data_IF_677018333524
#
_entry.id   IF_677018333524
#
_cell.length_a   1.000
_cell.length_b   1.000
_cell.length_c   1.000
_cell.angle_alpha   90.00
_cell.angle_beta   90.00
_cell.angle_gamma   90.00
#
_symmetry.space_group_name_H-M   'P 1'
#
loop_
_entity.id
_entity.type
_entity.pdbx_description
1 polymer ?
#
# COMPACT_ATOMS: atom_id res chain seq x y z
N UNK A 1 8.47 -2.39 -16.23
CA UNK A 1 8.26 -2.76 -17.25
C UNK A 1 6.62 -2.54 -16.76
N UNK A 2 5.71 -1.47 -17.63
CA UNK A 2 4.05 -2.03 -17.17
C UNK A 2 3.87 -2.72 -18.31
N UNK A 3 2.77 -3.60 -18.13
CA UNK A 3 1.62 -4.80 -19.07
C UNK A 3 0.63 -4.65 -18.87
N UNK A 4 -0.26 -5.05 -19.75
CA UNK A 4 -1.81 -5.47 -19.30
C UNK A 4 -1.96 -7.04 -19.76
N UNK A 5 -2.68 -7.81 -18.70
CA UNK A 5 -3.09 -9.25 -18.71
C UNK A 5 -4.11 -9.10 -18.98
N UNK A 6 -4.57 -9.58 -20.05
CA UNK A 6 -6.09 -9.79 -20.62
C UNK A 6 -6.59 -10.49 -19.63
N UNK A 7 -8.43 -10.84 -19.92
CA UNK A 7 -9.02 -11.96 -19.40
C UNK A 7 -8.86 -13.07 -19.49
N UNK A 8 -8.44 -13.42 -20.67
CA UNK A 8 -7.64 -14.62 -21.08
C UNK A 8 -5.94 -15.05 -21.11
N UNK A 9 -5.71 -14.58 -20.25
CA UNK A 9 -4.29 -14.36 -19.52
C UNK A 9 -3.65 -14.19 -20.38
N UNK A 10 -3.66 -13.16 -21.79
CA UNK A 10 -2.72 -13.02 -22.54
C UNK A 10 -2.05 -11.66 -22.22
N UNK A 11 -0.65 -11.48 -22.60
CA UNK A 11 0.23 -10.70 -22.05
C UNK A 11 0.71 -9.59 -23.06
N UNK A 12 0.35 -8.25 -22.90
CA UNK A 12 0.44 -7.55 -23.81
C UNK A 12 1.86 -7.13 -24.44
N UNK A 13 1.74 -6.32 -25.29
CA UNK A 13 3.92 -5.34 -25.21
C UNK A 13 4.05 -4.52 -23.61
N UNK A 14 5.16 -4.29 -23.62
CA UNK A 14 5.21 -3.83 -22.85
C UNK A 14 4.74 -2.17 -23.27
N UNK A 15 4.37 -1.31 -22.28
CA UNK A 15 3.66 -0.23 -22.09
C UNK A 15 4.62 0.72 -22.56
N UNK A 16 4.69 2.05 -23.47
CA UNK A 16 5.49 2.47 -24.10
C UNK A 16 5.31 3.96 -23.05
N UNK A 17 6.19 4.95 -22.33
CA UNK A 17 5.68 6.17 -21.78
C UNK A 17 5.69 6.42 -20.65
N UNK A 18 6.09 5.29 -19.42
CA UNK A 18 6.04 4.66 -18.28
C UNK A 18 7.96 5.68 -17.83
N UNK A 19 7.33 6.21 -16.67
CA UNK A 19 8.43 6.72 -15.64
C UNK A 19 9.86 6.20 -16.08
N UNK A 20 11.13 7.22 -16.14
CA UNK A 20 12.32 5.96 -15.56
C UNK A 20 12.43 5.67 -13.82
N UNK A 21 12.62 4.48 -13.20
CA UNK A 21 12.83 4.27 -12.36
C UNK A 21 14.38 4.03 -11.85
N UNK A 22 14.29 4.35 -10.27
CA UNK A 22 15.60 3.45 -9.41
C UNK A 22 15.36 1.96 -9.12
N UNK A 23 15.75 1.03 -10.37
CA UNK A 23 15.75 -0.49 -9.87
C UNK A 23 16.23 -1.24 -8.77
N UNK A 24 16.33 -0.73 -7.85
CA UNK A 24 17.66 -1.42 -6.62
C UNK A 24 16.15 -1.89 -5.71
N UNK A 25 16.46 -3.25 -5.21
CA UNK A 25 16.42 -3.92 -3.70
C UNK A 25 14.65 -3.81 -3.74
N UNK A 26 14.08 -2.62 -3.00
CA UNK A 26 12.55 -3.00 -2.89
C UNK A 26 12.09 -1.61 -3.86
N UNK A 27 12.95 -1.04 -4.56
CA UNK A 27 12.53 0.06 -5.56
C UNK A 27 12.38 -0.28 -6.91
N UNK A 28 11.45 0.84 -7.50
CA UNK A 28 11.08 0.42 -8.99
C UNK A 28 9.91 0.71 -9.76
N UNK A 29 9.21 0.52 -10.89
CA UNK A 29 8.31 0.73 -11.05
C UNK A 29 7.25 -0.07 -9.95
N UNK A 30 6.00 0.57 -9.19
CA UNK A 30 5.41 -0.11 -8.20
C UNK A 30 3.68 -0.40 -8.09
N UNK A 31 3.30 0.56 -7.54
CA UNK A 31 1.60 0.55 -7.94
C UNK A 31 1.10 1.31 -9.03
N UNK A 32 -0.03 0.49 -9.57
CA UNK A 32 -0.65 0.72 -10.92
C UNK A 32 -2.42 1.12 -10.18
N UNK A 33 -2.57 1.95 -10.52
CA UNK A 33 -4.33 2.09 -10.24
C UNK A 33 -5.00 3.05 -11.36
N UNK A 34 -6.04 2.42 -12.12
CA UNK A 34 -6.75 3.06 -12.84
C UNK A 34 -7.82 3.96 -11.87
N UNK A 35 -7.89 5.45 -12.55
CA UNK A 35 -9.00 6.48 -11.89
C UNK A 35 -9.99 5.64 -11.94
N UNK A 36 -11.00 6.36 -10.86
CA UNK A 36 -12.52 5.86 -10.68
C UNK A 36 -13.18 5.97 -11.86
N UNK A 37 -12.83 7.30 -12.54
CA UNK A 37 -13.63 7.22 -14.23
C UNK A 37 -12.66 6.82 -15.48
N UNK A 38 -11.75 5.73 -15.04
CA UNK A 38 -11.12 5.36 -15.82
C UNK A 38 -11.83 4.72 -17.08
N UNK A 39 -13.03 3.99 -17.52
CA UNK A 39 -13.66 4.03 -18.83
C UNK A 39 -13.89 5.14 -19.41
N UNK A 40 -14.38 6.46 -19.35
CA UNK A 40 -14.36 7.59 -19.58
C UNK A 40 -12.63 8.12 -19.85
N UNK A 41 -12.12 8.65 -19.13
CA UNK A 41 -11.23 9.36 -18.93
C UNK A 41 -9.32 8.58 -19.26
N UNK A 42 -9.25 7.60 -19.48
CA UNK A 42 -8.15 6.33 -19.65
C UNK A 42 -6.78 6.61 -18.57
N UNK A 43 -7.40 7.86 -17.66
CA UNK A 43 -6.42 7.89 -17.00
C UNK A 43 -5.66 6.96 -15.79
N UNK A 44 -4.51 6.28 -15.55
CA UNK A 44 -3.82 5.86 -14.76
C UNK A 44 -3.04 6.19 -14.05
N UNK A 45 -2.64 6.16 -12.28
CA UNK A 45 -1.73 6.49 -11.81
C UNK A 45 -1.23 5.53 -11.19
N UNK A 46 0.18 5.99 -11.17
CA UNK A 46 1.71 5.43 -11.26
C UNK A 46 2.25 6.14 -10.02
N UNK A 47 2.75 4.88 -8.95
CA UNK A 47 3.84 5.14 -8.02
C UNK A 47 5.44 4.35 -8.37
N UNK A 48 6.34 5.14 -8.22
CA UNK A 48 7.52 4.51 -8.34
C UNK A 48 8.95 5.20 -7.62
N UNK A 49 9.54 4.42 -7.49
CA UNK A 49 11.09 4.89 -6.85
C UNK A 49 11.84 6.02 -8.50
N UNK A 50 11.71 7.74 -7.91
CA UNK A 50 11.92 8.28 -8.80
C UNK A 50 13.65 9.07 -8.09
N UNK A 51 14.31 8.74 -8.94
CA UNK A 51 15.96 9.56 -8.72
C UNK A 51 15.91 11.04 -8.75
N UNK A 52 16.77 11.33 -7.37
CA UNK A 52 16.83 12.97 -7.34
C UNK A 52 18.24 12.90 -6.63
N UNK A 53 18.84 14.10 -6.03
CA UNK A 53 20.06 14.73 -5.82
C UNK A 53 20.16 14.05 -4.29
N UNK A 54 21.20 13.14 -4.00
CA UNK A 54 21.23 12.02 -2.64
C UNK A 54 20.77 10.39 -2.32
N UNK A 55 19.72 10.44 -3.92
CA UNK A 55 19.37 9.10 -4.26
C UNK A 55 18.00 9.08 -4.42
N UNK A 56 17.24 8.23 -4.34
CA UNK A 56 15.96 7.68 -4.41
C UNK A 56 14.93 8.07 -3.33
N UNK A 57 13.44 8.31 -4.10
CA UNK A 57 12.45 8.12 -3.20
C UNK A 57 11.15 7.97 -4.30
N UNK A 58 9.96 7.79 -3.01
CA UNK A 58 8.64 7.89 -4.05
C UNK A 58 8.45 8.45 -4.66
N UNK A 59 7.90 8.79 -6.06
CA UNK A 59 6.63 9.71 -6.20
C UNK A 59 5.50 9.20 -6.81
N UNK A 60 4.76 9.76 -7.31
CA UNK A 60 3.60 9.81 -7.57
C UNK A 60 3.18 10.37 -9.54
N UNK A 61 2.65 9.50 -10.36
CA UNK A 61 2.54 10.31 -11.32
C UNK A 61 1.10 9.64 -11.87
N UNK A 62 0.59 10.62 -13.27
CA UNK A 62 -0.41 10.23 -13.47
C UNK A 62 -0.06 10.31 -15.10
N UNK A 63 -0.79 9.64 -16.05
CA UNK A 63 -0.77 9.54 -17.70
C UNK A 63 -2.13 9.14 -18.45
N UNK A 64 -2.42 9.25 -19.14
CA UNK A 64 -3.17 8.66 -20.25
C UNK A 64 -2.99 7.16 -21.35
N UNK A 65 -3.86 6.48 -20.73
CA UNK A 65 -3.85 5.08 -21.36
C UNK A 65 -4.18 5.13 -22.36
N UNK A 66 -3.45 4.47 -24.09
CA UNK A 66 -3.70 4.76 -24.89
C UNK A 66 -3.18 3.67 -25.97
N UNK A 67 -4.23 2.52 -25.87
CA UNK A 67 -3.60 1.07 -26.50
C UNK A 67 -2.43 0.90 -25.74
N UNK A 68 -0.86 0.91 -26.07
CA UNK A 68 0.12 0.49 -25.67
C UNK A 68 0.86 1.24 -25.02
N UNK A 69 0.71 2.80 -25.23
CA UNK A 69 1.59 3.64 -24.37
C UNK A 69 0.48 5.22 -23.93
N UNK A 70 1.48 5.43 -22.35
CA UNK A 70 1.06 5.83 -21.82
C UNK A 70 1.73 7.26 -22.00
N UNK A 71 0.79 8.18 -22.25
CA UNK A 71 0.31 9.44 -22.91
C UNK A 71 0.32 10.54 -21.66
N UNK A 72 1.02 11.98 -21.80
CA UNK A 72 0.68 12.91 -21.07
C UNK A 72 0.86 12.96 -19.50
N UNK A 73 2.45 12.00 -19.46
CA UNK A 73 2.95 11.49 -17.99
C UNK A 73 2.70 13.10 -16.87
N UNK A 74 2.36 12.88 -15.96
CA UNK A 74 2.57 14.22 -15.27
C UNK A 74 3.24 13.95 -13.54
N UNK A 75 4.05 14.22 -12.92
CA UNK A 75 4.34 13.82 -11.93
C UNK A 75 4.18 14.64 -10.86
N UNK A 76 3.39 14.06 -9.82
CA UNK A 76 1.80 14.65 -9.07
C UNK A 76 2.55 14.91 -7.84
N UNK A 77 3.43 14.24 -7.58
CA UNK A 77 4.33 14.16 -6.26
C UNK A 77 5.67 13.66 -5.90
N UNK A 78 6.63 14.01 -5.43
CA UNK A 78 7.51 13.90 -5.29
C UNK A 78 8.13 13.64 -3.26
N UNK A 79 8.16 12.39 -2.96
CA UNK A 79 8.85 12.35 -1.27
C UNK A 79 10.18 13.02 -1.15
N UNK A 80 10.14 14.01 -0.28
CA UNK A 80 11.65 14.30 0.21
C UNK A 80 11.79 13.59 1.65
N UNK A 81 13.30 13.49 2.34
CA UNK A 81 14.60 13.91 1.09
C UNK A 81 14.39 12.57 0.19
N UNK A 82 15.67 12.41 -1.25
CA UNK A 82 15.91 11.47 -1.65
C UNK A 82 16.98 11.11 -0.65
N UNK A 83 16.98 9.31 -0.67
CA UNK A 83 18.03 8.50 -0.26
C UNK A 83 18.40 7.92 -0.64
N UNK A 84 19.61 7.86 -0.43
CA UNK A 84 21.00 6.36 -0.45
C UNK A 84 20.24 5.18 -0.25
N UNK A 85 19.34 4.35 -0.02
CA UNK A 85 18.50 3.88 0.71
C UNK A 85 17.40 2.62 -0.72
N UNK A 86 17.99 1.47 -0.51
CA UNK A 86 16.93 0.70 -1.30
C UNK A 86 15.94 -0.07 -0.79
N UNK A 87 15.13 0.50 0.66
CA UNK A 87 14.72 0.06 1.39
C UNK A 87 13.46 0.54 1.20
N UNK A 88 11.82 0.34 1.92
CA UNK A 88 10.83 0.93 2.68
C UNK A 88 10.33 2.13 2.03
N UNK A 89 10.17 1.76 0.38
CA UNK A 89 9.89 3.36 -0.66
C UNK A 89 8.18 3.01 -0.21
N UNK A 90 7.43 2.21 0.47
CA UNK A 90 5.68 2.10 0.38
C UNK A 90 5.31 1.84 -0.89
N UNK A 91 4.89 2.94 -1.29
CA UNK A 91 4.21 3.38 -2.75
C UNK A 91 3.13 2.62 -2.54
N UNK A 92 1.40 2.30 -1.81
CA UNK A 92 0.41 2.00 -2.38
C UNK A 92 -0.45 3.34 -2.44
N UNK A 93 -1.48 3.22 -3.48
CA UNK A 93 -2.19 4.21 -4.20
C UNK A 93 -3.83 4.07 -3.78
N UNK A 94 -4.56 4.41 -2.61
CA UNK A 94 -5.83 4.54 -3.00
C UNK A 94 -6.88 5.88 -3.11
N UNK A 95 -8.17 5.39 -3.91
CA UNK A 95 -8.73 6.56 -4.05
C UNK A 95 -9.69 6.78 -3.04
N UNK A 96 -9.89 7.57 -2.42
CA UNK A 96 -11.28 7.63 -1.23
C UNK A 96 -12.17 8.30 -1.63
N UNK A 97 -13.70 8.33 -1.28
CA UNK A 97 -14.92 8.35 -2.06
C UNK A 97 -15.08 9.72 -1.89
N UNK A 98 -14.11 10.74 -1.00
CA UNK A 98 -14.43 12.11 -1.25
C UNK A 98 -13.50 12.54 -2.74
N UNK A 99 -12.87 11.65 -3.41
CA UNK A 99 -12.27 11.98 -4.58
C UNK A 99 -10.86 12.28 -4.43
N UNK A 100 -10.48 12.80 -3.25
CA UNK A 100 -9.18 12.40 -2.98
C UNK A 100 -7.90 11.19 -2.75
N UNK A 101 -6.99 11.19 -3.11
CA UNK A 101 -5.88 10.04 -3.71
C UNK A 101 -4.79 9.92 -2.14
N UNK A 102 -4.70 8.86 -1.35
CA UNK A 102 -3.86 8.91 -0.69
C UNK A 102 -2.86 7.84 -1.22
N UNK A 103 -1.68 8.53 -0.81
CA UNK A 103 -0.40 7.66 -1.02
C UNK A 103 0.59 7.38 0.47
N UNK A 104 0.83 6.16 0.01
CA UNK A 104 1.76 5.34 1.00
C UNK A 104 3.29 5.58 0.95
N UNK A 105 3.62 5.89 2.02
CA UNK A 105 5.60 5.99 2.31
C UNK A 105 6.09 5.21 3.01
N UNK A 106 6.97 5.07 3.21
CA UNK A 106 8.06 4.15 4.32
C UNK A 106 9.36 4.97 4.95
N UNK A 107 9.84 5.02 5.85
CA UNK A 107 10.85 5.47 6.27
C UNK A 107 12.12 5.43 6.00
N UNK A 108 12.88 4.74 4.50
CA UNK A 108 13.61 4.49 3.75
C UNK A 108 14.42 3.50 4.78
N UNK A 109 14.13 2.82 5.73
CA UNK A 109 15.13 2.65 7.00
C UNK A 109 15.95 3.69 7.54
N UNK A 110 15.39 4.82 7.43
CA UNK A 110 16.17 5.72 8.89
C UNK A 110 14.69 6.09 9.61
N UNK A 111 14.95 5.02 10.30
CA UNK A 111 13.25 4.80 11.54
C UNK A 111 13.17 6.07 12.45
N UNK A 112 14.08 7.43 12.98
CA UNK A 112 13.66 8.11 13.57
C UNK A 112 13.19 9.26 13.08
N UNK A 113 13.36 9.85 11.11
CA UNK A 113 12.89 9.94 10.43
C UNK A 113 11.41 9.96 10.41
N UNK A 114 10.82 8.68 10.96
CA UNK A 114 8.98 8.56 10.77
C UNK A 114 8.40 9.46 11.86
N UNK A 115 9.38 10.08 12.91
CA UNK A 115 8.51 11.20 13.57
C UNK A 115 8.61 12.76 13.13
N UNK A 116 9.48 12.92 12.05
CA UNK A 116 10.27 14.29 11.82
C UNK A 116 8.86 14.68 10.70
N UNK A 117 8.21 15.53 11.19
CA UNK A 117 7.37 16.29 10.48
C UNK A 117 7.31 16.89 9.42
N UNK A 118 8.66 17.66 8.98
CA UNK A 118 9.53 18.38 8.46
C UNK A 118 9.44 17.35 7.07
N UNK A 119 9.12 16.31 6.88
CA UNK A 119 9.77 15.56 5.43
C UNK A 119 8.90 14.22 5.35
N UNK A 120 8.93 13.58 4.34
CA UNK A 120 8.19 12.54 4.23
C UNK A 120 8.14 11.00 4.62
N UNK A 121 9.33 11.12 5.19
CA UNK A 121 9.77 9.74 5.77
C UNK A 121 8.89 8.95 6.44
N UNK A 122 8.21 7.62 6.53
CA UNK A 122 7.15 7.05 7.63
C UNK A 122 5.97 7.98 7.47
N UNK A 123 5.31 8.74 5.95
CA UNK A 123 3.94 9.35 6.16
C UNK A 123 3.06 8.33 5.14
N UNK A 124 1.88 8.73 5.73
CA UNK A 124 0.34 8.91 4.35
C UNK A 124 0.26 10.17 3.94
N UNK A 125 0.18 9.94 2.68
CA UNK A 125 0.21 11.73 2.06
C UNK A 125 -1.51 11.94 1.49
N UNK A 126 -2.18 12.81 1.56
CA UNK A 126 -3.56 12.78 0.94
C UNK A 126 -3.42 14.05 -0.01
N UNK A 127 -3.64 13.76 -1.29
CA UNK A 127 -4.15 14.59 -2.44
C UNK A 127 -5.23 15.04 -2.56
N UNK A 128 -5.69 16.43 -3.65
CA UNK A 128 -6.50 15.86 -4.70
C UNK A 128 -6.06 15.66 -5.95
N UNK A 129 -6.92 14.92 -6.98
CA UNK A 129 -6.69 14.01 -7.80
C UNK A 129 -6.17 14.59 -9.15
N UNK A 130 -5.18 15.62 -8.96
CA UNK A 130 -4.60 16.96 -10.10
C UNK A 130 -3.29 16.69 -9.54
N UNK A 131 -3.29 16.47 -7.88
CA UNK A 131 -1.98 16.42 -7.42
C UNK A 131 -2.11 17.68 -6.38
N UNK A 132 -3.01 18.53 -6.47
CA UNK A 132 -2.69 20.04 -5.27
C UNK A 132 -3.31 19.03 -4.09
N UNK A 133 -2.74 20.24 -2.91
CA UNK A 133 -3.32 19.76 -1.37
C UNK A 133 -4.62 20.30 -0.90
N UNK A 134 -5.80 19.29 -0.60
CA UNK A 134 -6.98 19.43 0.05
C UNK A 134 -6.72 20.59 1.00
N UNK A 135 -7.33 21.57 1.20
CA UNK A 135 -7.81 22.60 1.69
C UNK A 135 -8.39 22.43 3.69
N UNK A 136 -8.63 21.43 3.45
CA UNK A 136 -9.04 20.71 4.65
C UNK A 136 -7.84 19.29 5.48
N UNK A 137 -6.60 19.31 4.49
CA UNK A 137 -5.75 18.90 5.18
C UNK A 137 -4.64 19.04 6.71
N UNK A 138 -4.59 18.17 7.50
CA UNK A 138 -4.72 18.34 8.60
C UNK A 138 -3.59 18.57 9.08
N UNK A 139 -2.74 19.44 8.32
CA UNK A 139 -1.19 19.91 8.59
C UNK A 139 -1.13 21.17 7.65
N UNK A 140 -2.33 21.70 7.01
CA UNK A 140 -1.93 23.06 6.03
C UNK A 140 -1.94 24.31 6.90
N UNK A 141 -0.81 24.66 7.07
CA UNK A 141 -0.54 26.43 7.56
C UNK A 141 0.25 25.95 9.07
N UNK A 142 0.38 24.58 9.30
CA UNK A 142 1.82 24.40 10.47
C UNK A 142 2.45 23.55 10.41
N UNK A 143 3.44 23.13 10.90
CA UNK A 143 4.96 22.38 11.19
C UNK A 143 5.06 21.52 10.31
N UNK A 144 4.15 20.61 9.97
CA UNK A 144 3.50 19.42 9.90
C UNK A 144 3.80 19.73 7.47
N UNK A 145 4.55 18.62 6.87
CA UNK A 145 4.57 18.93 5.44
C UNK A 145 2.99 18.87 5.13
N UNK A 146 2.39 20.30 3.94
CA UNK A 146 0.88 20.60 3.85
C UNK A 146 0.21 18.87 3.53
N UNK A 147 0.93 18.43 2.63
CA UNK A 147 -0.01 17.16 1.75
C UNK A 147 0.26 16.06 2.70
N UNK A 148 0.93 16.33 4.09
CA UNK A 148 0.49 15.10 5.30
C UNK A 148 -0.39 15.02 5.56
N UNK A 149 -0.75 13.48 5.76
CA UNK A 149 -2.02 13.05 6.49
C UNK A 149 -2.53 12.32 7.53
N UNK A 150 -1.18 11.60 7.66
CA UNK A 150 -0.74 11.16 8.80
C UNK A 150 0.83 10.36 9.35
N UNK A 151 1.24 10.53 10.29
CA UNK A 151 2.97 9.94 10.01
C UNK A 151 3.15 8.74 11.17
N UNK A 152 4.66 8.29 11.10
CA UNK A 152 4.95 7.34 12.34
C UNK A 152 5.30 6.15 11.85
N UNK A 153 4.96 5.98 10.56
CA UNK A 153 4.82 4.30 10.01
C UNK A 153 6.15 3.94 9.31
N UNK A 154 6.41 2.77 9.70
CA UNK A 154 7.63 1.83 9.15
C UNK A 154 7.70 1.71 7.60
N UNK A 155 6.91 0.89 7.29
CA UNK A 155 6.54 0.87 5.40
C UNK A 155 5.09 0.08 5.11
N UNK A 156 4.43 1.46 4.38
CA UNK A 156 3.06 0.50 4.14
C UNK A 156 2.99 -0.24 2.99
N UNK A 157 2.70 -1.17 2.88
CA UNK A 157 2.70 -2.01 1.60
C UNK A 157 1.71 -2.30 1.18
N UNK A 158 0.33 -1.97 1.69
CA UNK A 158 -1.06 -2.11 1.04
C UNK A 158 -1.89 -0.97 1.61
N UNK A 159 -2.57 -0.53 1.13
CA UNK A 159 -3.74 0.58 1.31
C UNK A 159 -5.04 -0.35 0.96
N UNK A 160 -6.22 -0.12 1.35
CA UNK A 160 -7.35 -0.46 0.37
C UNK A 160 -8.50 0.76 1.49
N UNK A 161 -9.45 0.90 0.82
CA UNK A 161 -10.99 1.41 0.83
C UNK A 161 -11.56 1.07 2.30
N UNK A 162 -12.44 0.58 3.25
CA UNK A 162 -13.07 0.01 3.34
C UNK A 162 -14.53 0.58 2.46
N UNK A 163 -15.27 -0.42 1.83
CA UNK A 163 -16.52 0.13 1.33
C UNK A 163 -17.88 0.82 2.22
N UNK A 164 -17.34 -0.11 2.87
CA UNK A 164 -18.53 0.12 4.09
C UNK A 164 -18.75 1.48 4.51
N UNK A 165 -17.36 2.38 5.28
CA UNK A 165 -16.99 2.96 6.25
C UNK A 165 -16.64 4.44 5.07
N UNK A 166 -15.90 4.24 3.70
CA UNK A 166 -14.98 4.74 2.98
C UNK A 166 -13.89 5.11 3.91
N UNK A 167 -13.38 4.27 4.89
CA UNK A 167 -12.30 4.91 5.58
C UNK A 167 -11.13 4.12 4.90
N UNK A 168 -10.20 5.10 5.08
CA UNK A 168 -8.54 4.01 4.02
C UNK A 168 -8.07 3.77 5.32
N UNK A 169 -8.17 2.07 4.62
CA UNK A 169 -7.02 1.20 5.44
C UNK A 169 -5.74 1.24 5.13
N UNK A 170 -4.58 0.69 5.72
CA UNK A 170 -3.20 0.35 5.48
C UNK A 170 -2.95 -1.05 6.47
N UNK A 171 -2.02 -1.53 5.90
CA UNK A 171 -0.93 -1.99 6.85
C UNK A 171 0.29 -2.18 6.13
N UNK A 172 1.44 -2.73 6.98
CA UNK A 172 2.53 -2.06 7.16
C UNK A 172 3.44 -2.98 7.53
N UNK A 173 5.06 -3.19 7.55
CA UNK A 173 5.99 -4.10 7.68
C UNK A 173 6.57 -3.61 8.80
N UNK A 174 6.37 -4.47 9.81
CA UNK A 174 7.23 -4.62 11.06
C UNK A 174 8.66 -4.80 10.48
N UNK A 175 9.80 -4.41 11.83
CA UNK A 175 10.67 -4.77 11.68
C UNK A 175 10.97 -6.61 11.78
N UNK A 176 11.36 -7.16 12.63
CA UNK A 176 11.30 -8.59 13.26
C UNK A 176 10.10 -9.07 14.04
N UNK A 177 9.09 -9.19 13.27
CA UNK A 177 7.86 -9.10 13.82
C UNK A 177 7.21 -8.08 14.28
N UNK A 178 5.71 -7.81 14.46
CA UNK A 178 5.08 -6.22 14.58
C UNK A 178 4.33 -5.68 13.32
N UNK A 179 4.50 -6.93 12.16
CA UNK A 179 3.80 -6.22 11.07
C UNK A 179 1.89 -5.69 11.49
N UNK A 180 1.40 -4.77 10.99
CA UNK A 180 0.11 -3.83 11.32
C UNK A 180 -0.83 -3.91 10.23
N UNK A 181 -1.99 -4.01 10.71
CA UNK A 181 -3.20 -3.49 9.83
C UNK A 181 -3.24 -2.27 11.07
N UNK A 182 -3.90 -0.93 10.14
CA UNK A 182 -4.15 0.03 10.74
C UNK A 182 -5.45 1.20 10.25
N UNK A 183 -5.89 2.26 10.73
CA UNK A 183 -6.71 2.74 9.88
C UNK A 183 -6.53 4.13 10.00
N UNK A 184 -6.12 4.52 8.82
CA UNK A 184 -5.44 5.87 8.90
C UNK A 184 -6.26 7.02 9.01
N UNK A 185 -5.79 7.67 10.09
CA UNK A 185 -6.62 9.03 10.63
C UNK A 185 -6.14 10.17 10.42
N UNK A 186 -6.70 10.99 10.22
CA UNK A 186 -6.37 12.59 9.91
C UNK A 186 -5.51 12.73 11.21
N UNK A 187 -4.10 13.60 11.06
CA UNK A 187 -3.35 14.02 11.74
C UNK A 187 -2.71 13.12 13.01
N UNK A 188 -2.97 12.00 12.56
CA UNK A 188 -2.88 10.79 14.02
C UNK A 188 -0.81 10.43 13.62
N UNK A 189 -0.47 10.22 14.84
CA UNK A 189 1.46 9.37 14.53
C UNK A 189 0.82 7.33 15.29
N UNK A 190 1.12 7.15 14.36
CA UNK A 190 1.13 4.82 14.47
C UNK A 190 2.27 4.79 14.83
N UNK A 191 3.28 5.83 15.53
CA UNK A 191 4.44 5.54 16.77
C UNK A 191 5.57 5.38 16.26
N UNK A 192 5.72 4.63 15.10
CA UNK A 192 7.12 3.91 14.75
C UNK A 192 8.17 5.05 14.91
N UNK A 193 9.10 4.99 15.43
CA UNK A 193 9.69 3.65 15.79
C UNK A 193 9.69 3.53 17.42
N UNK A 194 8.76 4.66 17.92
CA UNK A 194 9.43 5.46 19.03
C UNK A 194 7.55 4.19 20.50
N UNK A 195 6.81 3.68 19.73
CA UNK A 195 6.09 1.97 20.01
C UNK A 195 5.49 1.06 18.86
N UNK A 196 6.22 -0.09 18.80
CA UNK A 196 6.50 -1.31 18.07
C UNK A 196 6.34 -3.16 18.87
N UNK A 197 5.33 -3.42 18.34
CA UNK A 197 5.23 -5.07 18.60
C UNK A 197 6.71 -5.62 18.19
N UNK A 198 7.32 -5.41 17.31
CA UNK A 198 8.47 -6.06 16.59
C UNK A 198 9.74 -5.37 17.68
N UNK A 199 10.69 -6.34 17.22
CA UNK A 199 12.17 -6.37 17.95
C UNK A 199 12.90 -5.90 16.78
N UNK A 200 14.33 -5.79 17.11
CA UNK A 200 15.77 -5.73 16.07
C UNK A 200 15.95 -7.09 15.42
N UNK A 201 16.29 -7.17 14.26
CA UNK A 201 16.19 -8.67 13.84
C UNK A 201 17.49 -9.42 14.50
N UNK A 202 18.27 -9.13 15.15
CA UNK A 202 19.27 -9.43 16.57
C UNK A 202 18.53 -9.96 17.77
N UNK A 203 17.18 -9.43 17.66
CA UNK A 203 16.20 -9.53 18.79
C UNK A 203 16.77 -8.82 19.94
N UNK A 204 17.03 -8.12 20.27
CA UNK A 204 16.99 -6.86 21.10
C UNK A 204 15.93 -5.88 21.11
N UNK A 205 15.64 -5.56 21.76
CA UNK A 205 14.30 -4.56 22.02
C UNK A 205 14.51 -3.41 20.88
N UNK A 206 13.89 -2.22 20.20
CA UNK A 206 13.68 -1.40 19.57
C UNK A 206 13.29 -0.16 20.95
N UNK A 207 12.52 -0.65 21.34
CA UNK A 207 11.84 0.08 22.54
C UNK A 207 10.87 -1.42 23.15
N UNK A 208 11.01 -0.70 24.52
CA UNK A 208 9.54 -1.54 25.77
C UNK A 208 8.31 -1.26 25.46
N UNK A 209 7.84 -0.13 24.48
CA UNK A 209 6.76 0.71 24.67
C UNK A 209 6.01 -0.30 23.46
N UNK A 210 4.71 -0.83 23.14
CA UNK A 210 3.77 -0.80 22.55
C UNK A 210 2.67 -0.11 22.21
N UNK A 211 2.45 0.74 23.18
CA UNK A 211 1.49 1.73 23.44
C UNK A 211 1.99 2.91 23.91
N UNK A 212 0.89 4.16 23.56
CA UNK A 212 1.19 5.70 24.41
C UNK A 212 -0.41 6.51 24.15
N UNK A 213 -0.41 6.82 24.67
CA UNK A 213 -1.85 7.56 25.04
C UNK A 213 -2.02 8.54 23.75
N UNK A 214 -0.88 9.09 23.44
CA UNK A 214 -0.98 10.18 21.98
C UNK A 214 -0.66 9.86 20.54
N UNK A 215 -0.81 7.93 20.65
CA UNK A 215 -0.56 7.21 19.31
C UNK A 215 -1.53 6.07 19.01
N UNK A 216 -1.76 5.78 17.67
CA UNK A 216 -2.63 5.03 17.62
C UNK A 216 -2.17 3.22 17.69
N UNK A 217 -3.29 2.75 17.37
CA UNK A 217 -2.70 1.09 17.61
C UNK A 217 -3.91 0.77 16.54
N UNK A 218 -2.95 -0.68 16.62
CA UNK A 218 -3.40 -1.15 14.96
C UNK A 218 -4.54 -2.10 15.26
N UNK A 219 -5.74 -2.21 14.50
CA UNK A 219 -6.51 -2.72 14.51
C UNK A 219 -5.97 -4.75 14.83
N UNK A 220 -5.58 -4.71 14.01
CA UNK A 220 -4.58 -5.95 14.31
C UNK A 220 -2.77 -6.19 14.19
N UNK A 221 -2.25 -7.00 14.78
CA UNK A 221 -0.79 -7.24 14.27
C UNK A 221 0.01 -8.78 14.33
N UNK A 222 1.10 -8.92 13.64
CA UNK A 222 1.31 -10.06 13.52
C UNK A 222 3.38 -10.41 14.26
N UNK A 223 2.72 -11.27 15.45
CA UNK A 223 4.40 -11.59 15.93
C UNK A 223 4.29 -13.34 15.85
N UNK A 224 5.02 -13.82 15.04
CA UNK A 224 6.16 -13.25 14.26
C UNK A 224 5.20 -12.46 12.53
N UNK A 225 5.92 -11.72 12.27
CA UNK A 225 5.61 -11.11 10.95
C UNK A 225 5.60 -12.16 9.77
N UNK A 226 4.12 -11.76 9.13
CA UNK A 226 3.94 -12.38 8.09
C UNK A 226 4.68 -11.78 6.29
N UNK A 227 4.92 -10.42 7.16
CA UNK A 227 5.66 -9.90 5.60
C UNK A 227 4.40 -8.98 4.94
N UNK A 228 3.58 -8.94 5.12
CA UNK A 228 1.69 -8.83 4.58
C UNK A 228 2.12 -7.70 3.62
N UNK A 229 1.37 -7.65 2.09
CA UNK A 229 1.54 -7.02 0.82
C UNK A 229 0.11 -6.87 0.08
N UNK A 230 -0.62 -6.38 -0.75
CA UNK A 230 -1.24 -5.94 -1.20
C UNK A 230 -2.55 -6.84 -0.37
N UNK A 231 -3.65 -5.41 -0.12
CA UNK A 231 -4.77 -5.75 0.28
C UNK A 231 -5.94 -5.12 -0.07
N UNK A 232 -7.31 -5.99 0.02
CA UNK A 232 -8.35 -5.47 -0.34
C UNK A 232 -9.23 -6.21 0.55
N UNK A 233 -10.63 -5.35 0.64
CA UNK A 233 -12.05 -6.06 0.50
C UNK A 233 -12.57 -6.81 0.15
N UNK A 234 -12.94 -7.75 0.36
CA UNK A 234 -13.78 -7.85 -0.47
C UNK A 234 -15.45 -7.69 -0.11
N UNK A 235 -16.35 -6.92 -1.58
CA UNK A 235 -17.58 -6.77 -1.34
C UNK A 235 -18.14 -7.61 -2.40
N UNK A 236 -17.94 -8.07 -3.29
CA UNK A 236 -18.55 -9.33 -4.53
C UNK A 236 -18.92 -10.51 -4.14
N UNK A 237 -20.01 -11.06 -5.42
CA UNK A 237 -21.53 -12.12 -4.89
C UNK A 237 -20.45 -13.68 -5.10
N UNK A 238 -19.40 -13.10 -5.48
CA UNK A 238 -18.88 -14.95 -6.01
C UNK A 238 -18.69 -15.76 -4.78
N UNK A 239 -18.19 -14.98 -3.65
CA UNK A 239 -17.98 -15.59 -2.15
C UNK A 239 -19.02 -15.04 -1.04
N UNK A 240 -20.16 -15.01 -1.00
CA UNK A 240 -21.25 -14.96 -0.20
C UNK A 240 -20.79 -14.75 0.77
N UNK A 241 -20.21 -15.46 1.53
CA UNK A 241 -19.57 -15.50 3.09
C UNK A 241 -17.92 -14.83 3.36
N UNK A 242 -18.01 -14.41 2.43
CA UNK A 242 -16.57 -13.31 2.81
C UNK A 242 -17.13 -11.93 2.49
N UNK A 243 -18.18 -11.79 2.39
CA UNK A 243 -18.29 -10.11 2.05
C UNK A 243 -18.15 -9.78 2.98
N UNK A 244 -17.56 -8.35 3.27
CA UNK A 244 -16.97 -7.45 4.56
C UNK A 244 -15.43 -7.72 4.81
N UNK A 245 -15.02 -8.58 4.26
CA UNK A 245 -14.06 -9.56 4.74
C UNK A 245 -12.27 -8.92 4.19
N UNK A 246 -11.73 -9.02 5.06
CA UNK A 246 -10.17 -8.25 4.67
C UNK A 246 -9.50 -9.36 4.26
N UNK A 247 -8.83 -9.31 2.64
CA UNK A 247 -7.82 -10.18 2.52
C UNK A 247 -6.32 -9.42 2.24
N UNK A 248 -5.51 -10.27 2.79
CA UNK A 248 -4.40 -9.70 3.25
C UNK A 248 -2.80 -10.54 1.97
N UNK A 249 -2.31 -10.39 1.27
CA UNK A 249 -1.53 -11.23 0.78
C UNK A 249 0.00 -11.32 2.18
N UNK A 250 0.65 -12.64 2.20
CA UNK A 250 2.07 -12.40 2.75
C UNK A 250 2.84 -13.27 1.69
N UNK A 251 3.76 -12.30 2.29
CA UNK A 251 5.21 -12.34 1.32
C UNK A 251 6.14 -13.52 2.25
N UNK A 252 6.40 -13.47 3.55
CA UNK A 252 6.81 -14.30 4.21
C UNK A 252 6.45 -15.46 4.48
N UNK A 253 4.86 -15.06 4.69
CA UNK A 253 3.99 -16.18 5.31
C UNK A 253 3.62 -17.14 4.01
N UNK A 254 3.89 -16.79 2.91
CA UNK A 254 3.41 -17.32 1.64
C UNK A 254 2.28 -17.73 1.42
N UNK A 255 1.29 -17.27 2.12
CA UNK A 255 -0.31 -17.49 1.81
C UNK A 255 -0.97 -16.25 1.43
N UNK A 256 -2.55 -16.30 1.11
CA UNK A 256 -3.54 -15.53 1.57
C UNK A 256 -4.04 -15.36 2.67
N UNK A 257 -4.10 -14.17 3.71
CA UNK A 257 -4.71 -14.08 4.57
C UNK A 257 -5.99 -13.66 4.17
N UNK A 258 -7.30 -14.12 4.58
CA UNK A 258 -8.57 -13.91 5.02
C UNK A 258 -8.93 -12.89 6.53
N UNK A 259 -9.12 -12.34 6.82
CA UNK A 259 -9.70 -12.07 8.04
C UNK A 259 -10.99 -11.20 7.97
N UNK A 260 -11.91 -12.14 9.06
CA UNK A 260 -13.34 -11.86 9.50
C UNK A 260 -13.12 -10.32 10.34
N UNK A 261 -14.21 -9.64 10.14
CA UNK A 261 -14.00 -8.39 10.54
C UNK A 261 -15.28 -8.22 11.22
N UNK A 262 -15.82 -7.66 12.39
CA UNK A 262 -17.01 -7.11 13.30
C UNK A 262 -16.90 -6.07 13.03
N UNK A 263 -17.43 -4.94 12.19
CA UNK A 263 -17.14 -3.50 12.46
C UNK A 263 -15.97 -3.30 12.08
N UNK A 264 -15.10 -2.31 13.13
CA UNK A 264 -13.56 -2.20 12.59
C UNK A 264 -12.68 -3.43 13.49
N UNK A 265 -13.33 -4.68 14.37
CA UNK A 265 -12.15 -5.44 14.65
C UNK A 265 -11.88 -6.51 13.95
N UNK A 266 -11.03 -7.08 14.09
CA UNK A 266 -10.61 -8.62 13.83
C UNK A 266 -11.09 -9.65 14.52
N UNK A 267 -12.04 -10.36 14.11
CA UNK A 267 -12.71 -11.32 15.06
C UNK A 267 -12.56 -13.05 14.52
N UNK A 268 -11.57 -12.84 13.44
CA UNK A 268 -11.16 -14.53 12.50
C UNK A 268 -10.10 -14.41 11.80
N UNK A 269 -9.29 -15.35 11.57
CA UNK A 269 -8.47 -15.64 10.52
C UNK A 269 -7.97 -16.57 9.74
N UNK A 270 -7.96 -17.04 8.28
CA UNK A 270 -7.64 -17.85 7.78
C UNK A 270 -6.48 -18.25 6.72
N UNK A 271 -5.84 -18.96 6.56
CA UNK A 271 -4.75 -19.22 6.06
C UNK A 271 -5.22 -19.59 4.28
N UNK A 272 -5.22 -18.94 3.53
CA UNK A 272 -5.97 -19.28 2.11
C UNK A 272 -4.19 -19.83 1.32
N UNK A 273 -4.55 -20.69 0.28
CA UNK A 273 -3.24 -20.76 -0.97
C UNK A 273 -1.88 -21.34 -0.50
N UNK A 274 -1.81 -21.91 0.79
CA UNK A 274 -0.26 -22.44 1.82
C UNK A 274 0.38 -23.24 0.76
N UNK A 275 -0.61 -24.26 -0.12
CA UNK A 275 0.16 -25.35 -0.54
C UNK A 275 0.40 -24.56 -2.04
N UNK A 276 0.69 -23.17 -1.92
CA UNK A 276 0.74 -22.90 -3.59
C UNK A 276 2.51 -22.47 -3.52
N UNK A 277 3.17 -22.60 -2.37
CA UNK A 277 4.55 -22.19 -1.78
C UNK A 277 4.65 -20.99 -2.42
N UNK A 278 3.95 -19.93 -2.48
CA UNK A 278 4.58 -18.62 -3.41
C UNK A 278 4.61 -17.58 -2.31
N UNK A 279 5.18 -16.61 -2.68
CA UNK A 279 5.09 -15.55 -1.71
C UNK A 279 3.83 -14.88 -2.64
N UNK A 280 3.40 -14.03 -1.92
CA UNK A 280 2.01 -13.30 -2.31
C UNK A 280 2.39 -11.53 -2.50
N UNK A 281 1.93 -11.05 -3.44
CA UNK A 281 2.89 -9.57 -3.42
C UNK A 281 1.22 -8.34 -3.72
N UNK A 282 0.59 -9.09 -4.64
CA UNK A 282 -1.02 -8.59 -4.36
C UNK A 282 -2.21 -8.90 -4.48
N UNK A 283 -3.08 -8.33 -4.24
CA UNK A 283 -4.71 -8.78 -4.02
C UNK A 283 -5.61 -7.76 -4.02
N UNK A 284 -6.62 -8.33 -5.23
CA UNK A 284 -8.00 -7.49 -5.60
C UNK A 284 -9.17 -8.09 -5.62
N UNK A 285 -9.98 -7.22 -5.22
CA UNK A 285 -11.34 -7.92 -5.85
C UNK A 285 -11.80 -7.53 -7.31
N UNK A 286 -11.74 -8.17 -8.07
CA UNK A 286 -12.37 -7.84 -9.28
C UNK A 286 -13.78 -7.69 -9.84
N UNK A 287 -14.51 -7.15 -10.58
CA UNK A 287 -15.65 -6.20 -10.40
C UNK A 287 -16.18 -7.37 -11.38
N UNK A 288 -16.45 -8.47 -11.59
CA UNK A 288 -16.47 -9.92 -11.82
C UNK A 288 -17.16 -10.64 -10.62
N UNK A 289 -16.78 -10.25 -9.39
CA UNK A 289 -16.54 -10.55 -7.87
C UNK A 289 -15.58 -11.54 -7.59
N UNK A 290 -14.81 -11.85 -8.45
CA UNK A 290 -13.80 -12.66 -7.63
C UNK A 290 -12.65 -11.86 -7.40
N UNK A 291 -11.78 -12.36 -6.47
CA UNK A 291 -10.46 -12.44 -5.86
C UNK A 291 -9.32 -12.44 -6.67
N UNK A 292 -8.81 -12.00 -7.38
CA UNK A 292 -7.48 -12.02 -7.96
C UNK A 292 -6.08 -11.56 -6.78
N UNK A 293 -5.41 -12.65 -7.19
CA UNK A 293 -3.93 -12.75 -6.16
C UNK A 293 -2.53 -12.46 -7.21
N UNK A 294 -1.46 -11.74 -6.95
CA UNK A 294 -0.37 -11.79 -7.82
C UNK A 294 0.64 -12.68 -6.87
N UNK A 295 1.88 -13.06 -7.37
CA UNK A 295 2.88 -13.72 -6.68
C UNK A 295 4.01 -12.84 -6.75
N UNK A 296 4.98 -12.91 -5.94
CA UNK A 296 5.89 -11.93 -5.64
C UNK A 296 7.42 -12.77 -6.31
N UNK A 297 7.91 -12.76 -7.25
CA UNK A 297 9.45 -13.26 -7.66
C UNK A 297 8.88 -13.25 -9.77
N UNK A 298 10.47 -13.89 -9.73
CA UNK A 298 10.66 -15.16 -10.91
C UNK A 298 9.50 -15.30 -11.23
N UNK A 299 8.60 -15.82 -12.54
CA UNK A 299 7.99 -16.58 -13.30
C UNK A 299 6.74 -15.84 -12.24
N UNK A 300 6.30 -14.91 -11.92
CA UNK A 300 5.44 -14.55 -10.92
C UNK A 300 4.02 -15.23 -11.89
N UNK A 301 2.88 -15.63 -10.80
CA UNK A 301 1.56 -15.84 -12.02
C UNK A 301 0.74 -14.87 -11.00
N UNK A 302 -0.60 -14.69 -11.83
CA UNK A 302 -1.71 -14.12 -11.76
C UNK A 302 -2.50 -15.37 -11.73
N UNK A 303 -3.38 -15.16 -10.63
CA UNK A 303 -4.52 -16.13 -10.09
C UNK A 303 -5.74 -16.08 -10.00
N UNK A 304 -6.77 -16.18 -10.47
CA UNK A 304 -8.43 -15.77 -10.43
C UNK A 304 -8.89 -17.23 -9.07
N UNK A 305 -9.43 -16.50 -8.01
CA UNK A 305 -10.03 -17.76 -7.11
C UNK A 305 -11.44 -17.79 -7.26
N UNK A 306 -11.64 -18.84 -7.39
CA UNK A 306 -13.44 -19.73 -7.83
C UNK A 306 -13.87 -20.15 -6.72
N UNK A 307 -15.31 -19.89 -6.24
CA UNK A 307 -15.62 -21.17 -5.38
C UNK A 307 -15.40 -22.30 -6.00
N UNK A 308 -15.56 -23.43 -5.03
CA UNK A 308 -15.94 -25.12 -5.67
C UNK A 308 -17.28 -25.14 -5.80
N UNK A 309 -17.09 -25.25 -7.09
CA UNK A 309 -18.99 -26.06 -7.50
C UNK A 309 -19.50 -27.04 -6.35
N UNK A 310 -20.56 -26.06 -5.79
CA UNK A 310 -20.89 -27.63 -4.83
C UNK A 310 -21.94 -28.22 -5.84
#
# INVERSE_FOLDING_TARGET
>A
VLRVVGADGSVSAPIAGVPEVVSKGQGGLLDVVPHPDFAVNKLIYLTYSGQGDGGASTELARGRLEGDQLLQLEVLFRAVPKIPSAKHFGSRIAFAPDGSVHVSLGDRGHRDEAQNVTNHLGASIRLDQDGSIPADNPFVGGDHLPETFSFGHRNIQGMAVNPASGEVWAHEHGPKGGDEVNILKSSANFGWPVITYGTEYSGAPITHETTRPDMEQPVLYWVPSIAPSGMAFYDGDAFADWKGDLFVGALAGRHLRRIELDGNEAVGQEMLLTDLGRRIRDVRAGPDGYVYVLSDGENAVLLRLEPVAQ
#
